data_IF_461842139142
#
_entry.id   IF_461842139142
#
_cell.length_a   1.000
_cell.length_b   1.000
_cell.length_c   1.000
_cell.angle_alpha   90.00
_cell.angle_beta   90.00
_cell.angle_gamma   90.00
#
_symmetry.space_group_name_H-M   'P 1'
#
loop_
_entity.id
_entity.type
_entity.pdbx_description
1 polymer ?
#
# COMPACT_ATOMS: atom_id res chain seq x y z
N UNK A 1 -30.94 -1.10 27.13
CA UNK A 1 -30.94 -2.26 26.74
C UNK A 1 -31.43 -3.34 27.73
N UNK A 2 -32.16 -4.32 27.46
CA UNK A 2 -31.98 -5.22 28.14
C UNK A 2 -31.58 -6.32 27.92
N UNK A 3 -31.01 -7.33 29.46
CA UNK A 3 -29.88 -8.02 29.11
C UNK A 3 -30.59 -9.65 28.64
N UNK A 4 -31.50 -9.38 27.89
CA UNK A 4 -32.51 -10.78 27.52
C UNK A 4 -32.29 -11.19 25.83
N UNK A 5 -31.45 -10.29 25.54
CA UNK A 5 -31.39 -10.40 23.85
C UNK A 5 -30.17 -11.44 23.24
N UNK A 6 -29.68 -11.72 24.19
CA UNK A 6 -28.21 -12.70 23.66
C UNK A 6 -29.05 -14.03 24.19
N UNK A 7 -30.19 -14.47 24.28
CA UNK A 7 -30.60 -15.87 24.77
C UNK A 7 -30.52 -16.82 23.40
N UNK A 8 -30.42 -16.22 22.44
CA UNK A 8 -30.96 -16.69 21.33
C UNK A 8 -29.81 -17.07 20.08
N UNK A 9 -28.47 -17.08 20.18
CA UNK A 9 -27.38 -17.30 19.49
C UNK A 9 -27.38 -19.07 19.26
N UNK A 10 -28.53 -19.50 18.80
CA UNK A 10 -28.35 -21.20 18.65
C UNK A 10 -27.17 -21.43 17.86
N UNK A 11 -26.30 -22.20 19.18
CA UNK A 11 -24.81 -23.27 18.51
C UNK A 11 -24.95 -24.00 17.76
N UNK A 12 -26.52 -24.50 16.86
CA UNK A 12 -26.65 -24.83 15.95
C UNK A 12 -26.44 -24.30 14.67
N UNK A 13 -26.98 -22.96 14.98
CA UNK A 13 -27.01 -21.74 13.37
C UNK A 13 -25.31 -21.19 13.60
N UNK A 14 -24.54 -21.41 14.77
CA UNK A 14 -23.28 -20.84 14.79
C UNK A 14 -22.68 -22.24 13.77
N UNK A 15 -22.75 -23.43 14.41
CA UNK A 15 -21.95 -24.42 13.84
C UNK A 15 -22.48 -24.93 12.40
N UNK A 16 -23.60 -24.66 11.68
CA UNK A 16 -23.76 -24.58 10.62
C UNK A 16 -23.48 -23.51 9.95
N UNK A 17 -23.49 -22.52 10.19
CA UNK A 17 -22.62 -21.19 9.86
C UNK A 17 -20.98 -21.46 9.49
N UNK A 18 -20.37 -22.50 10.04
CA UNK A 18 -19.24 -23.33 10.34
C UNK A 18 -19.17 -24.25 9.56
N UNK A 19 -19.97 -24.95 9.63
CA UNK A 19 -20.05 -26.00 8.85
C UNK A 19 -20.05 -26.32 7.01
N UNK A 20 -21.50 -25.05 6.47
CA UNK A 20 -21.03 -24.45 5.50
C UNK A 20 -19.89 -24.00 4.88
N UNK A 21 -19.56 -23.40 5.74
CA UNK A 21 -18.04 -22.89 5.73
C UNK A 21 -17.20 -24.15 5.32
N UNK A 22 -17.35 -24.46 3.74
CA UNK A 22 -16.05 -25.77 3.00
C UNK A 22 -14.86 -25.01 3.09
N UNK A 23 -14.58 -23.88 3.93
CA UNK A 23 -13.42 -23.29 4.15
C UNK A 23 -12.53 -23.93 5.78
N UNK A 24 -13.80 -24.53 6.23
CA UNK A 24 -13.09 -24.89 7.46
C UNK A 24 -11.72 -25.92 7.21
N UNK A 25 -11.73 -26.71 6.22
CA UNK A 25 -11.15 -27.88 5.68
C UNK A 25 -9.37 -27.56 5.36
N UNK A 26 -9.27 -26.17 5.26
CA UNK A 26 -7.72 -25.95 4.69
C UNK A 26 -7.12 -25.49 5.73
N UNK A 27 -7.65 -25.45 7.26
CA UNK A 27 -6.61 -24.71 7.95
C UNK A 27 -5.87 -25.76 8.75
N UNK A 28 -5.40 -27.39 8.32
CA UNK A 28 -4.79 -28.09 8.85
C UNK A 28 -3.37 -27.75 8.01
N UNK A 29 -3.17 -26.49 6.99
CA UNK A 29 -2.14 -25.88 6.43
C UNK A 29 -1.26 -25.37 7.28
N UNK A 30 -2.37 -24.38 8.47
CA UNK A 30 -1.87 -23.43 8.89
C UNK A 30 -1.29 -24.20 10.33
N UNK A 31 -1.24 -25.13 11.11
CA UNK A 31 -1.06 -25.74 12.10
C UNK A 31 0.59 -25.91 11.63
N UNK A 32 1.08 -26.18 10.48
CA UNK A 32 2.00 -26.28 9.65
C UNK A 32 3.19 -24.93 9.76
N UNK A 33 2.26 -24.08 9.88
CA UNK A 33 3.17 -22.68 10.24
C UNK A 33 3.28 -22.24 11.70
N UNK A 34 2.78 -23.01 12.66
CA UNK A 34 3.37 -22.41 13.80
C UNK A 34 4.58 -22.94 14.48
N UNK A 35 5.41 -23.72 13.86
CA UNK A 35 6.88 -23.65 14.28
C UNK A 35 7.70 -22.37 13.38
N UNK A 36 7.22 -22.03 11.96
CA UNK A 36 7.70 -21.13 11.37
C UNK A 36 7.20 -19.45 12.32
N UNK A 37 5.90 -19.43 12.82
CA UNK A 37 5.90 -18.15 13.61
C UNK A 37 6.78 -18.27 14.71
N UNK A 38 7.59 -19.45 15.23
CA UNK A 38 8.25 -19.20 16.73
C UNK A 38 9.43 -19.07 16.45
N UNK A 39 10.17 -18.51 15.12
CA UNK A 39 11.35 -18.24 14.84
C UNK A 39 10.95 -17.22 14.11
N UNK A 40 10.04 -16.27 13.98
CA UNK A 40 9.51 -14.97 13.79
C UNK A 40 10.25 -14.09 14.39
N UNK A 41 11.04 -12.72 13.63
CA UNK A 41 11.38 -11.62 14.62
C UNK A 41 9.72 -10.98 15.03
N UNK A 42 9.96 -10.20 16.12
CA UNK A 42 8.45 -9.47 16.58
C UNK A 42 7.90 -8.53 15.20
N UNK A 43 8.56 -7.74 14.60
CA UNK A 43 8.28 -7.40 13.43
C UNK A 43 7.95 -7.82 12.48
N UNK A 44 7.58 -9.18 12.45
CA UNK A 44 7.49 -10.32 11.10
C UNK A 44 6.34 -10.67 11.76
N UNK A 45 6.04 -10.95 12.95
CA UNK A 45 5.11 -11.89 13.36
C UNK A 45 3.80 -10.49 13.72
N UNK A 46 3.75 -9.51 13.74
CA UNK A 46 3.53 -8.25 13.77
C UNK A 46 2.74 -7.95 12.22
N UNK A 47 3.47 -8.11 11.06
CA UNK A 47 3.24 -7.74 9.85
C UNK A 47 2.25 -9.09 9.66
N UNK A 48 2.27 -10.29 9.99
CA UNK A 48 1.48 -11.04 9.32
C UNK A 48 0.31 -11.06 10.21
N UNK A 49 0.44 -10.85 11.54
CA UNK A 49 -0.88 -10.29 12.05
C UNK A 49 -1.89 -9.70 11.68
N UNK A 50 -1.11 -8.07 11.58
CA UNK A 50 -1.93 -7.38 10.72
C UNK A 50 -2.72 -7.48 9.57
N UNK A 51 -1.80 -8.23 8.47
CA UNK A 51 -2.24 -8.58 7.35
C UNK A 51 -2.92 -9.87 7.51
N UNK A 52 -3.19 -11.44 8.39
CA UNK A 52 -4.19 -11.65 8.14
C UNK A 52 -5.43 -11.13 9.54
N UNK A 53 -5.70 -9.67 10.11
CA UNK A 53 -6.59 -9.15 10.34
C UNK A 53 -7.22 -8.90 8.91
N UNK A 54 -6.70 -7.88 8.12
CA UNK A 54 -7.25 -6.96 7.13
C UNK A 54 -7.39 -8.05 5.43
N UNK A 55 -7.01 -9.44 6.10
CA UNK A 55 -7.78 -10.38 4.65
C UNK A 55 -9.13 -10.74 5.37
N UNK A 56 -8.93 -10.68 6.53
CA UNK A 56 -10.10 -11.23 7.40
C UNK A 56 -11.08 -10.89 7.06
N UNK A 57 -10.73 -9.24 7.67
CA UNK A 57 -12.40 -8.12 7.22
C UNK A 57 -12.55 -8.46 5.57
N UNK A 58 -11.73 -8.22 4.79
CA UNK A 58 -11.80 -8.04 3.65
C UNK A 58 -12.53 -9.18 3.29
N UNK A 59 -12.91 -10.25 3.46
CA UNK A 59 -13.31 -11.75 3.40
C UNK A 59 -14.83 -11.46 3.71
N UNK A 60 -14.68 -10.41 4.70
CA UNK A 60 -16.45 -10.10 5.02
C UNK A 60 -17.16 -8.73 4.28
N UNK A 61 -16.65 -8.86 2.89
CA UNK A 61 -16.70 -7.72 2.27
C UNK A 61 -18.09 -8.18 1.37
N UNK A 62 -19.22 -7.34 1.13
CA UNK A 62 -20.11 -7.84 0.27
C UNK A 62 -19.92 -8.69 -1.08
N UNK A 63 -20.52 -9.67 -1.04
CA UNK A 63 -20.83 -10.31 -2.73
C UNK A 63 -20.60 -9.71 -3.66
N UNK A 64 -19.58 -9.51 -4.72
CA UNK A 64 -19.45 -8.86 -6.40
C UNK A 64 -19.03 -7.73 -5.88
N UNK A 65 -17.92 -7.01 -4.53
CA UNK A 65 -17.12 -5.64 -4.50
C UNK A 65 -15.63 -5.94 -4.73
N UNK A 66 -15.16 -5.21 -4.76
CA UNK A 66 -13.93 -4.96 -4.78
C UNK A 66 -12.96 -6.19 -4.16
N UNK A 67 -13.32 -5.89 -2.61
CA UNK A 67 -12.21 -7.12 -1.65
C UNK A 67 -12.75 -8.57 -2.00
N UNK A 68 -14.53 -8.83 -2.32
CA UNK A 68 -14.30 -10.33 -2.59
C UNK A 68 -13.65 -10.82 -3.41
N UNK A 69 -14.27 -9.34 -5.08
CA UNK A 69 -13.34 -10.14 -5.88
C UNK A 69 -11.74 -10.05 -6.05
N UNK A 70 -10.90 -9.35 -5.30
CA UNK A 70 -9.57 -9.15 -5.09
C UNK A 70 -9.18 -11.01 -3.94
N UNK A 71 -9.99 -11.58 -3.34
CA UNK A 71 -10.02 -12.78 -2.66
C UNK A 71 -10.87 -14.04 -3.26
N UNK A 72 -10.77 -14.10 -4.33
CA UNK A 72 -11.04 -14.90 -4.99
C UNK A 72 -10.15 -16.30 -6.18
N UNK A 73 -10.41 -17.08 -6.32
CA UNK A 73 -9.90 -18.20 -7.20
C UNK A 73 -9.56 -17.57 -8.69
N UNK A 74 -10.05 -16.40 -9.15
CA UNK A 74 -10.41 -15.64 -10.50
C UNK A 74 -9.59 -14.97 -9.96
N UNK A 75 -8.69 -14.33 -9.06
CA UNK A 75 -8.58 -13.13 -8.86
C UNK A 75 -8.10 -12.46 -10.45
N UNK A 76 -6.99 -13.48 -10.88
CA UNK A 76 -6.10 -12.70 -12.31
C UNK A 76 -7.47 -11.91 -13.33
N UNK A 77 -8.32 -12.61 -13.56
CA UNK A 77 -9.16 -11.70 -14.14
C UNK A 77 -10.17 -10.85 -13.85
N UNK A 78 -10.34 -10.55 -12.57
CA UNK A 78 -10.98 -9.72 -11.86
C UNK A 78 -9.65 -8.55 -11.75
N UNK A 79 -8.91 -8.38 -11.01
CA UNK A 79 -7.86 -7.45 -11.14
C UNK A 79 -7.62 -6.62 -12.49
N UNK A 80 -7.38 -7.03 -13.47
CA UNK A 80 -7.63 -6.93 -14.90
C UNK A 80 -8.08 -5.30 -15.22
N UNK A 81 -9.17 -5.47 -14.72
CA UNK A 81 -10.12 -4.32 -14.86
C UNK A 81 -10.52 -3.55 -14.03
N UNK A 82 -10.07 -3.46 -13.07
CA UNK A 82 -10.60 -2.77 -11.50
C UNK A 82 -9.95 -1.39 -11.34
N UNK A 83 -9.98 -0.44 -10.55
CA UNK A 83 -8.72 0.37 -9.99
C UNK A 83 -9.07 0.18 -8.55
N UNK A 84 -7.82 -0.51 -8.37
CA UNK A 84 -7.55 -1.05 -6.95
C UNK A 84 -7.16 0.10 -6.20
N UNK A 85 -7.74 0.06 -4.96
CA UNK A 85 -7.45 1.28 -4.14
C UNK A 85 -6.10 0.72 -3.51
N UNK A 86 -4.93 2.39 -2.97
CA UNK A 86 -3.88 2.11 -2.99
C UNK A 86 -2.97 1.80 -3.76
N UNK A 87 -3.26 1.57 -5.40
CA UNK A 87 -2.89 0.71 -6.43
C UNK A 87 -2.16 2.00 -7.18
N UNK A 88 -0.88 1.45 -7.91
CA UNK A 88 0.07 2.80 -8.30
C UNK A 88 -0.46 3.36 -9.29
N UNK A 89 -0.07 4.78 -8.99
CA UNK A 89 -0.31 5.80 -10.62
C UNK A 89 0.68 4.99 -11.89
N UNK A 90 -0.07 5.12 -13.01
CA UNK A 90 0.25 4.94 -14.23
C UNK A 90 1.89 5.37 -14.13
N UNK A 91 2.07 6.69 -14.16
CA UNK A 91 3.21 7.32 -14.26
C UNK A 91 3.91 8.02 -13.13
N UNK A 92 4.43 7.14 -12.16
CA UNK A 92 4.90 7.66 -10.72
C UNK A 92 6.32 7.96 -11.23
N UNK A 93 6.89 7.63 -12.12
CA UNK A 93 8.08 8.13 -12.52
C UNK A 93 8.17 9.33 -13.30
N UNK A 94 7.38 10.28 -13.71
CA UNK A 94 7.34 11.21 -14.43
C UNK A 94 6.81 12.22 -13.15
N UNK A 95 5.98 11.75 -12.49
CA UNK A 95 5.20 12.50 -11.40
C UNK A 95 6.79 13.16 -10.31
N UNK A 96 7.69 11.90 -9.85
CA UNK A 96 8.30 11.61 -8.67
C UNK A 96 9.75 12.97 -9.34
N UNK A 97 9.67 12.23 -10.94
CA UNK A 97 10.79 13.38 -11.68
C UNK A 97 11.04 14.41 -11.78
N UNK A 98 9.50 15.23 -11.97
CA UNK A 98 8.93 16.66 -11.74
C UNK A 98 9.36 17.03 -10.76
N UNK A 99 9.45 16.70 -9.39
CA UNK A 99 9.97 17.22 -8.28
C UNK A 99 10.83 16.97 -8.46
N UNK A 100 11.92 16.14 -8.27
CA UNK A 100 12.88 16.55 -8.68
C UNK A 100 13.80 17.85 -9.40
N UNK A 101 12.78 17.88 -10.35
CA UNK A 101 13.63 18.75 -11.53
C UNK A 101 12.84 20.56 -11.21
N UNK A 102 11.78 20.43 -10.11
CA UNK A 102 11.90 21.60 -9.05
C UNK A 102 12.81 21.80 -8.01
N UNK A 103 12.64 21.15 -7.60
CA UNK A 103 14.19 21.20 -6.16
C UNK A 103 15.01 21.56 -6.97
N UNK A 104 15.77 20.89 -8.22
CA UNK A 104 16.83 21.49 -8.84
C UNK A 104 17.29 23.24 -9.47
N UNK A 105 15.60 23.55 -9.94
CA UNK A 105 15.52 24.67 -10.15
C UNK A 105 15.25 26.06 -9.17
N UNK A 106 14.00 25.61 -8.23
CA UNK A 106 14.43 26.09 -7.26
C UNK A 106 15.88 26.38 -6.60
N UNK A 107 16.87 25.41 -6.21
CA UNK A 107 18.24 25.53 -5.94
C UNK A 107 18.94 25.70 -6.49
N UNK A 108 19.04 25.82 -8.43
CA UNK A 108 19.98 26.18 -8.84
C UNK A 108 20.13 27.74 -9.15
N UNK A 109 19.67 28.64 -8.61
CA UNK A 109 19.36 30.27 -8.31
C UNK A 109 20.56 30.22 -7.07
N UNK A 110 20.94 29.25 -6.11
CA UNK A 110 22.20 29.51 -5.15
C UNK A 110 23.57 28.86 -5.75
N UNK A 111 23.42 27.73 -7.00
CA UNK A 111 24.46 27.46 -7.47
C UNK A 111 25.09 27.92 -8.59
N UNK A 112 26.20 28.37 -9.33
CA UNK A 112 26.62 28.47 -10.51
C UNK A 112 26.75 27.34 -11.62
N UNK A 113 26.35 26.57 -11.30
CA UNK A 113 26.37 24.98 -12.29
C UNK A 113 25.26 25.34 -13.03
N UNK A 114 25.58 25.18 -14.20
CA UNK A 114 24.88 25.30 -15.58
C UNK A 114 24.66 23.86 -15.65
N UNK A 115 23.44 22.92 -15.22
CA UNK A 115 23.10 21.13 -15.74
C UNK A 115 22.25 21.68 -16.68
N UNK A 116 22.01 20.38 -17.47
CA UNK A 116 21.06 20.66 -18.45
C UNK A 116 20.09 19.46 -18.08
N UNK A 117 18.71 20.12 -17.99
CA UNK A 117 17.78 19.04 -17.24
C UNK A 117 17.04 18.15 -18.45
N UNK A 118 16.83 17.32 -18.40
CA UNK A 118 16.21 16.03 -19.46
C UNK A 118 15.33 15.19 -19.08
N UNK A 119 14.25 14.75 -19.74
CA UNK A 119 13.32 13.44 -19.20
C UNK A 119 14.09 12.15 -19.89
N UNK A 120 14.02 11.21 -19.44
CA UNK A 120 14.33 9.86 -20.34
C UNK A 120 12.85 9.23 -20.99
N UNK A 121 12.55 9.02 -21.58
CA UNK A 121 11.28 8.09 -22.15
C UNK A 121 10.63 7.32 -21.81
N UNK A 122 11.56 6.72 -20.07
CA UNK A 122 10.80 5.97 -19.52
C UNK A 122 9.96 6.79 -17.82
N UNK A 123 10.04 8.26 -18.53
CA UNK A 123 9.66 9.43 -17.45
C UNK A 123 11.33 9.76 -16.51
N UNK A 124 11.85 9.35 -16.26
CA UNK A 124 12.97 9.35 -15.32
C UNK A 124 13.88 10.92 -15.92
N UNK A 125 13.99 11.93 -14.68
CA UNK A 125 15.00 12.80 -15.05
C UNK A 125 16.39 12.46 -15.15
N UNK A 126 17.25 13.47 -15.42
CA UNK A 126 18.54 12.98 -15.53
C UNK A 126 19.54 14.68 -16.40
N UNK A 127 20.61 14.84 -15.89
CA UNK A 127 20.71 16.31 -15.80
C UNK A 127 22.40 15.90 -16.38
N UNK A 128 22.72 16.84 -17.36
CA UNK A 128 24.10 16.86 -17.89
C UNK A 128 24.92 17.87 -17.95
N UNK A 129 26.09 18.06 -17.48
CA UNK A 129 26.65 19.48 -16.88
C UNK A 129 27.52 19.92 -18.48
N UNK A 130 28.12 21.14 -18.48
CA UNK A 130 29.23 21.37 -19.57
C UNK A 130 28.17 21.61 -20.54
N UNK A 131 28.18 22.99 -20.60
CA UNK A 131 26.86 23.68 -21.32
C UNK A 131 25.77 23.11 -21.43
N UNK A 132 25.50 22.59 -21.00
CA UNK A 132 23.62 21.81 -21.08
C UNK A 132 23.45 21.37 -22.46
N UNK A 133 24.61 20.78 -23.33
CA UNK A 133 24.66 19.95 -24.05
C UNK A 133 25.18 18.40 -24.62
N UNK A 134 24.37 17.74 -25.13
CA UNK A 134 24.74 16.54 -24.99
C UNK A 134 26.28 15.98 -25.83
N UNK A 135 27.15 15.59 -25.38
CA UNK A 135 28.02 15.19 -25.82
C UNK A 135 28.74 13.99 -25.43
N UNK A 136 28.27 13.30 -24.67
CA UNK A 136 28.67 11.89 -24.74
C UNK A 136 26.64 10.69 -24.51
N UNK A 137 26.84 9.43 -24.46
CA UNK A 137 26.13 9.35 -24.16
C UNK A 137 26.23 8.09 -23.07
N UNK A 138 25.07 7.85 -22.11
CA UNK A 138 25.17 6.75 -21.00
C UNK A 138 23.59 6.38 -21.03
N UNK A 139 23.33 4.68 -20.36
CA UNK A 139 22.21 4.43 -19.89
C UNK A 139 21.54 4.54 -18.99
N UNK A 140 20.32 4.81 -19.12
CA UNK A 140 18.98 5.43 -18.13
C UNK A 140 19.09 4.14 -17.10
N UNK A 141 19.57 4.62 -15.40
CA UNK A 141 19.42 3.92 -14.04
C UNK A 141 18.04 3.10 -14.11
N UNK A 142 17.33 3.64 -14.87
CA UNK A 142 16.21 2.52 -14.92
C UNK A 142 15.54 2.15 -16.34
N UNK A 143 15.20 2.51 -17.29
CA UNK A 143 15.08 1.07 -18.34
C UNK A 143 15.88 1.20 -19.00
N UNK A 144 17.56 1.13 -18.61
CA UNK A 144 18.32 0.91 -19.64
C UNK A 144 18.97 1.40 -20.72
N UNK A 145 17.82 2.18 -21.76
CA UNK A 145 18.09 2.74 -22.72
C UNK A 145 18.98 3.97 -22.63
N UNK A 146 19.65 4.22 -23.87
CA UNK A 146 20.45 4.91 -23.82
C UNK A 146 19.71 6.46 -23.70
N UNK A 147 20.60 7.52 -22.83
CA UNK A 147 20.03 8.83 -22.86
C UNK A 147 21.75 9.42 -23.59
N UNK A 148 21.01 10.91 -23.30
CA UNK A 148 22.19 11.82 -23.77
C UNK A 148 22.52 11.92 -25.47
N UNK A 149 23.21 11.91 -25.62
CA UNK A 149 23.43 12.00 -27.50
C UNK A 149 24.75 12.56 -27.77
N UNK A 150 25.10 13.06 -29.16
CA UNK A 150 26.68 13.46 -29.45
C UNK A 150 26.20 14.51 -30.03
N UNK A 151 27.11 15.32 -30.27
CA UNK A 151 27.57 16.87 -31.04
C UNK A 151 26.42 17.63 -30.77
N UNK A 152 26.09 17.94 -29.55
CA UNK A 152 24.72 18.54 -28.86
C UNK A 152 23.27 18.10 -29.32
N UNK A 153 23.12 16.92 -30.13
CA UNK A 153 21.81 16.67 -30.76
C UNK A 153 21.79 15.07 -29.71
N UNK A 154 20.30 15.40 -28.64
CA UNK A 154 20.19 14.76 -28.26
C UNK A 154 19.32 13.18 -29.28
N UNK A 155 20.07 11.78 -28.41
CA UNK A 155 19.52 10.77 -29.03
C UNK A 155 17.93 11.00 -29.50
N UNK A 156 17.62 10.81 -30.59
CA UNK A 156 16.07 10.93 -31.15
C UNK A 156 15.07 9.36 -30.35
N UNK A 157 14.37 9.55 -29.47
CA UNK A 157 13.40 8.73 -29.36
C UNK A 157 12.33 9.54 -28.53
N UNK A 158 11.11 8.82 -28.79
CA UNK A 158 10.04 9.81 -28.40
C UNK A 158 10.21 10.02 -26.64
N UNK A 159 9.09 11.04 -26.10
CA UNK A 159 9.75 11.03 -24.85
C UNK A 159 11.02 11.28 -23.94
N UNK A 160 11.89 11.55 -24.82
CA UNK A 160 12.99 11.85 -24.13
C UNK A 160 13.47 13.22 -25.13
N UNK A 161 13.28 14.00 -23.82
CA UNK A 161 12.77 15.81 -23.63
C UNK A 161 14.30 16.13 -22.84
N UNK A 162 14.38 17.51 -23.63
CA UNK A 162 15.01 18.86 -22.57
C UNK A 162 13.72 19.45 -22.01
N UNK A 163 13.75 19.72 -20.44
CA UNK A 163 13.13 20.15 -19.88
C UNK A 163 13.51 21.76 -19.62
N UNK A 164 13.12 22.91 -20.13
CA UNK A 164 13.58 24.15 -19.96
C UNK A 164 12.95 24.81 -18.90
N UNK A 165 13.64 25.72 -17.90
CA UNK A 165 12.71 26.25 -17.18
C UNK A 165 12.02 27.58 -17.17
N UNK A 166 12.46 27.91 -18.35
CA UNK A 166 11.64 29.23 -19.12
C UNK A 166 11.81 29.44 -20.66
N UNK A 167 11.43 30.23 -21.18
CA UNK A 167 11.33 30.46 -22.64
C UNK A 167 12.56 31.16 -23.09
N UNK A 168 13.36 31.88 -22.29
CA UNK A 168 14.21 32.67 -22.59
C UNK A 168 15.58 31.00 -23.04
N UNK A 169 15.37 30.41 -22.06
CA UNK A 169 16.56 28.98 -21.86
C UNK A 169 16.05 28.19 -23.43
N UNK A 170 14.81 27.96 -23.71
CA UNK A 170 14.09 27.63 -24.36
C UNK A 170 14.60 27.97 -26.19
N UNK A 171 14.70 29.59 -26.48
CA UNK A 171 14.98 30.24 -27.37
C UNK A 171 16.82 30.09 -27.28
N UNK A 172 17.41 30.28 -26.22
CA UNK A 172 18.77 30.11 -26.62
C UNK A 172 19.17 28.36 -27.16
N UNK A 173 18.08 27.21 -26.90
CA UNK A 173 18.03 26.12 -27.28
C UNK A 173 17.40 25.86 -28.03
N UNK A 174 17.33 26.45 -29.14
CA UNK A 174 16.12 26.35 -30.14
C UNK A 174 16.32 24.86 -31.30
N UNK A 175 17.65 24.21 -31.24
CA UNK A 175 18.03 23.05 -31.42
C UNK A 175 18.18 21.75 -31.22
N UNK A 176 17.50 21.79 -29.64
CA UNK A 176 17.60 20.74 -29.03
C UNK A 176 16.16 20.49 -28.50
N UNK A 177 14.95 19.36 -28.82
CA UNK A 177 13.87 18.85 -28.64
C UNK A 177 13.92 19.00 -27.23
N UNK A 178 12.41 19.73 -27.33
CA UNK A 178 12.04 19.54 -25.46
C UNK A 178 11.02 20.52 -24.89
N UNK A 179 10.25 21.08 -23.62
CA UNK A 179 9.22 21.30 -23.57
C UNK A 179 9.58 22.27 -22.11
N UNK A 180 9.05 23.13 -21.98
CA UNK A 180 8.91 24.25 -20.77
C UNK A 180 8.17 23.69 -19.51
N UNK A 181 9.35 23.32 -18.32
CA UNK A 181 8.64 23.50 -17.37
C UNK A 181 7.17 22.93 -16.58
N UNK A 182 6.70 24.43 -16.80
CA UNK A 182 5.22 24.70 -16.99
C UNK A 182 4.37 23.52 -16.96
N UNK A 183 4.95 23.38 -18.25
CA UNK A 183 3.89 22.46 -19.43
C UNK A 183 4.54 20.82 -19.02
N UNK A 184 5.73 20.38 -18.71
CA UNK A 184 5.64 19.55 -17.71
C UNK A 184 4.58 19.40 -16.51
N UNK A 185 5.04 20.26 -15.29
CA UNK A 185 3.91 20.25 -14.28
C UNK A 185 2.13 20.40 -14.98
N UNK A 186 1.71 20.92 -15.66
CA UNK A 186 0.38 20.19 -16.07
C UNK A 186 0.03 19.18 -16.57
N UNK A 187 0.95 18.81 -17.37
CA UNK A 187 1.01 17.01 -17.89
C UNK A 187 1.18 16.11 -16.64
N UNK A 188 2.27 16.47 -15.79
CA UNK A 188 2.21 15.49 -14.21
C UNK A 188 0.99 16.06 -13.49
N UNK A 189 0.38 17.03 -12.98
CA UNK A 189 -1.14 17.15 -12.59
C UNK A 189 -2.41 16.57 -13.26
N UNK A 190 -2.57 16.43 -14.53
CA UNK A 190 -3.34 15.47 -15.41
C UNK A 190 -3.13 14.19 -15.13
N UNK A 191 -1.83 13.54 -15.30
CA UNK A 191 -1.38 12.16 -14.69
C UNK A 191 -1.51 11.44 -13.61
N UNK A 192 -1.11 12.84 -12.17
CA UNK A 192 -1.54 12.30 -10.82
C UNK A 192 -3.03 11.75 -10.85
N UNK A 193 -3.78 11.83 -11.68
CA UNK A 193 -5.15 12.15 -11.64
C UNK A 193 -5.82 11.35 -13.03
N UNK A 194 -4.97 10.59 -13.57
CA UNK A 194 -5.24 9.66 -14.41
C UNK A 194 -4.92 8.10 -14.03
N UNK A 195 -5.65 7.00 -13.96
CA UNK A 195 -5.20 6.03 -14.22
C UNK A 195 -5.76 5.04 -14.90
N UNK A 196 -5.21 3.93 -15.11
CA UNK A 196 -5.79 2.83 -15.82
C UNK A 196 -6.14 1.51 -14.67
N UNK A 197 -7.12 0.96 -15.03
CA UNK A 197 -7.65 -0.36 -14.56
C UNK A 197 -6.49 -1.48 -14.44
N UNK A 198 -6.41 -2.25 -13.46
CA UNK A 198 -5.76 -3.25 -13.62
C UNK A 198 -4.15 -2.93 -12.37
N UNK A 199 -3.89 -4.40 -12.22
CA UNK A 199 -2.48 -4.53 -11.26
C UNK A 199 -1.30 -3.79 -12.28
N UNK A 200 -0.28 -2.98 -11.59
CA UNK A 200 0.91 -2.34 -12.31
C UNK A 200 2.19 -2.79 -11.75
N UNK A 201 2.89 -3.37 -12.29
CA UNK A 201 4.66 -3.80 -11.70
C UNK A 201 4.76 -2.54 -11.39
N UNK A 202 5.73 -2.70 -10.38
CA UNK A 202 6.35 -0.67 -10.27
C UNK A 202 7.69 -1.32 -9.97
N UNK A 203 8.79 -0.53 -10.05
CA UNK A 203 10.66 -0.83 -9.67
C UNK A 203 9.86 -0.49 -8.24
N UNK A 204 10.74 -1.26 -7.28
CA UNK A 204 11.06 -0.99 -6.04
C UNK A 204 11.07 0.38 -5.45
N UNK A 205 12.36 1.07 -6.28
CA UNK A 205 12.93 2.18 -5.68
C UNK A 205 11.85 3.36 -5.62
N UNK A 206 10.65 3.54 -6.95
CA UNK A 206 9.64 3.98 -6.75
C UNK A 206 8.23 3.82 -5.97
N UNK A 207 8.20 2.80 -5.31
CA UNK A 207 7.14 2.00 -4.53
C UNK A 207 8.05 2.37 -3.26
N UNK A 208 9.00 2.53 -2.82
CA UNK A 208 9.90 2.43 -1.66
C UNK A 208 10.10 4.14 -1.44
N UNK A 209 9.75 5.12 -2.75
CA UNK A 209 9.97 6.39 -2.16
C UNK A 209 8.96 7.20 -0.79
N UNK A 210 9.71 7.57 -0.07
CA UNK A 210 9.40 8.42 1.50
C UNK A 210 8.52 9.64 0.81
N UNK A 211 8.72 10.31 -0.01
CA UNK A 211 8.17 11.65 -0.64
C UNK A 211 7.06 11.35 -1.52
N UNK A 212 6.63 10.01 -1.76
CA UNK A 212 5.90 9.81 -2.94
C UNK A 212 4.13 10.46 -2.35
N UNK A 213 3.75 10.63 -3.89
CA UNK A 213 2.64 11.77 -3.88
C UNK A 213 1.59 10.81 -4.45
N UNK A 214 0.51 10.42 -4.48
CA UNK A 214 -0.35 9.12 -4.70
C UNK A 214 -1.62 9.80 -5.26
N UNK A 215 -2.44 10.72 -5.95
CA UNK A 215 -3.44 11.20 -6.09
C UNK A 215 -3.89 12.53 -4.88
N UNK A 216 -5.09 12.23 -4.77
CA UNK A 216 -5.31 12.98 -3.24
C UNK A 216 -5.53 12.27 -2.14
N UNK A 217 -4.64 11.50 -1.71
CA UNK A 217 -5.06 10.83 -0.20
C UNK A 217 -3.43 11.25 0.08
N UNK A 218 -3.03 10.89 1.34
CA UNK A 218 -1.95 11.26 1.80
C UNK A 218 -1.38 9.99 1.74
N UNK A 219 0.56 9.83 1.69
CA UNK A 219 1.04 8.67 1.88
C UNK A 219 0.55 7.93 3.02
N UNK A 220 0.27 8.33 4.17
CA UNK A 220 -0.19 7.01 5.36
C UNK A 220 -1.23 6.12 4.73
N UNK A 221 -2.64 7.09 4.12
CA UNK A 221 -3.54 6.26 3.53
C UNK A 221 -3.27 5.58 2.41
N UNK A 222 -2.30 5.65 1.44
CA UNK A 222 -2.17 5.11 0.67
C UNK A 222 -1.43 3.69 0.69
N UNK A 223 -0.32 3.83 1.64
CA UNK A 223 0.39 2.73 1.82
C UNK A 223 -0.44 1.77 3.34
N UNK A 224 -1.76 2.15 3.89
CA UNK A 224 -2.34 1.42 4.74
C UNK A 224 -2.86 0.69 3.49
N UNK A 225 -3.79 1.55 2.96
CA UNK A 225 -4.31 0.88 1.53
C UNK A 225 -3.51 -0.58 0.52
N UNK A 226 -2.18 -0.25 0.28
CA UNK A 226 -1.25 -1.06 -0.18
C UNK A 226 -1.15 -2.22 0.50
N UNK A 227 -1.36 -2.06 2.04
CA UNK A 227 -1.04 -3.26 2.66
C UNK A 227 -2.18 -3.78 2.63
N UNK A 228 -3.29 -3.56 3.05
CA UNK A 228 -4.57 -4.03 2.83
C UNK A 228 -4.58 -4.93 1.41
N UNK A 229 -4.01 -4.45 0.47
CA UNK A 229 -4.00 -5.12 -0.71
C UNK A 229 -3.13 -6.20 -0.66
N UNK A 230 -1.93 -6.41 -0.47
CA UNK A 230 -1.16 -7.06 -0.51
C UNK A 230 -1.44 -8.05 0.61
N UNK A 231 -1.97 -7.82 1.75
CA UNK A 231 -2.44 -8.90 2.70
C UNK A 231 -3.44 -9.91 2.01
N UNK A 232 -4.40 -9.55 1.55
CA UNK A 232 -5.60 -10.16 0.43
C UNK A 232 -4.61 -11.18 -0.45
N UNK A 233 -3.32 -10.45 -1.04
CA UNK A 233 -2.57 -11.37 -1.74
C UNK A 233 -1.93 -12.36 -1.34
N UNK A 234 -1.34 -12.37 -0.17
CA UNK A 234 -0.41 -12.91 0.64
C UNK A 234 -1.50 -14.22 1.24
N UNK A 235 -2.79 -13.48 1.27
CA UNK A 235 -3.63 -15.07 1.84
C UNK A 235 -3.85 -16.03 1.21
N UNK A 236 -4.42 -15.06 -0.29
CA UNK A 236 -4.65 -15.91 -1.26
C UNK A 236 -3.80 -17.40 -1.99
N UNK A 237 -2.64 -16.65 -1.90
CA UNK A 237 -0.94 -17.25 -1.95
C UNK A 237 -0.71 -18.66 -1.08
N UNK A 238 -0.99 -18.01 0.22
CA UNK A 238 -1.46 -19.12 0.98
C UNK A 238 -2.74 -20.13 1.05
N UNK A 239 -3.50 -20.18 0.20
CA UNK A 239 -4.05 -20.67 0.11
C UNK A 239 -4.60 -21.22 -1.12
N UNK A 240 -3.16 -21.33 -1.93
CA UNK A 240 -2.80 -21.68 -2.97
C UNK A 240 -3.97 -21.33 -4.27
N UNK A 241 -4.94 -20.33 -4.10
CA UNK A 241 -5.22 -19.93 -5.30
C UNK A 241 -4.53 -19.22 -5.93
N UNK A 242 -3.21 -18.81 -5.91
CA UNK A 242 -2.59 -18.47 -6.55
C UNK A 242 -1.55 -19.11 -7.44
N UNK A 243 -1.17 -19.25 -8.79
CA UNK A 243 -0.65 -19.81 -9.04
C UNK A 243 1.18 -19.14 -9.15
N UNK A 244 2.35 -20.06 -9.17
CA UNK A 244 3.68 -19.68 -8.99
C UNK A 244 3.59 -18.18 -9.94
N UNK A 245 3.20 -18.65 -11.27
CA UNK A 245 3.73 -18.04 -12.49
C UNK A 245 2.92 -16.40 -12.21
N UNK A 246 1.53 -16.61 -11.48
CA UNK A 246 0.69 -15.34 -11.39
C UNK A 246 1.42 -14.48 -10.27
N UNK A 247 2.16 -15.08 -9.16
CA UNK A 247 2.61 -14.21 -7.73
C UNK A 247 3.80 -13.27 -8.95
N UNK A 248 4.42 -13.75 -9.68
CA UNK A 248 5.22 -12.80 -10.49
C UNK A 248 4.68 -11.58 -10.83
N UNK A 249 3.12 -11.21 -11.17
CA UNK A 249 2.60 -10.14 -11.65
C UNK A 249 2.51 -9.11 -10.65
N UNK A 250 2.71 -10.05 -9.13
CA UNK A 250 2.46 -8.81 -7.68
C UNK A 250 4.14 -7.82 -7.44
N UNK A 251 4.85 -8.75 -7.74
CA UNK A 251 6.79 -8.29 -7.57
C UNK A 251 6.33 -7.16 -8.14
N UNK A 252 8.09 -6.57 -8.10
CA UNK A 252 8.30 -5.15 -8.48
C UNK A 252 9.25 -5.93 -9.97
N UNK A 253 9.27 -4.39 -10.75
CA UNK A 253 9.34 -4.85 -12.46
C UNK A 253 11.11 -5.51 -12.35
N UNK A 254 11.99 -5.14 -11.03
CA UNK A 254 13.44 -4.95 -11.27
C UNK A 254 13.65 -6.09 -10.11
N UNK A 255 12.80 -6.80 -9.72
CA UNK A 255 13.36 -7.95 -8.84
C UNK A 255 11.99 -9.43 -8.50
N UNK A 256 12.81 -10.11 -9.60
CA UNK A 256 11.23 -11.58 -9.97
C UNK A 256 11.26 -12.31 -8.51
N UNK A 257 12.84 -12.00 -7.58
CA UNK A 257 13.03 -13.50 -6.31
C UNK A 257 12.00 -12.57 -4.98
N UNK A 258 10.98 -11.69 -5.28
CA UNK A 258 10.84 -11.29 -3.78
C UNK A 258 9.28 -12.00 -3.75
N UNK A 259 9.31 -12.21 -2.46
CA UNK A 259 7.91 -12.62 -1.87
C UNK A 259 6.69 -11.49 -1.59
N UNK A 260 5.61 -11.90 -1.50
CA UNK A 260 4.32 -10.80 -1.17
C UNK A 260 4.81 -10.53 0.20
N UNK A 261 5.20 -11.03 1.41
CA UNK A 261 6.14 -10.73 2.50
C UNK A 261 6.63 -9.51 2.76
N UNK A 262 7.74 -9.76 1.86
CA UNK A 262 8.61 -9.18 1.89
C UNK A 262 7.99 -7.70 1.20
N UNK A 263 7.33 -7.41 0.38
CA UNK A 263 6.35 -6.20 -0.33
C UNK A 263 5.26 -5.70 1.15
N UNK A 264 5.48 -6.10 1.92
CA UNK A 264 4.07 -6.19 2.95
C UNK A 264 5.36 -5.48 4.17
N UNK A 265 6.95 -6.25 4.02
CA UNK A 265 7.86 -5.54 4.92
C UNK A 265 7.91 -4.24 4.52
N UNK A 266 8.58 -4.00 3.08
CA UNK A 266 8.45 -2.58 2.87
C UNK A 266 7.50 -1.60 2.78
N UNK A 267 6.74 -1.72 3.41
CA UNK A 267 5.12 -1.06 3.28
C UNK A 267 5.33 -0.81 4.45
N UNK A 268 5.57 -1.56 5.77
CA UNK A 268 5.01 -1.23 6.97
C UNK A 268 6.76 -0.68 7.37
N UNK A 269 7.95 -1.14 6.85
CA UNK A 269 8.66 0.28 7.66
C UNK A 269 8.26 1.45 6.59
N UNK A 270 8.07 1.46 5.94
CA UNK A 270 7.38 3.57 5.29
C UNK A 270 6.26 3.73 5.80
N UNK A 271 5.73 2.57 6.08
CA UNK A 271 4.14 2.98 7.25
C UNK A 271 4.62 3.93 8.58
N UNK A 272 5.40 2.89 8.90
CA UNK A 272 6.46 4.02 10.23
C UNK A 272 7.17 4.49 10.54
N UNK A 273 7.63 4.80 9.25
CA UNK A 273 8.63 5.92 8.82
C UNK A 273 7.48 7.67 8.86
N UNK A 274 6.91 7.33 7.84
CA UNK A 274 5.72 8.41 7.41
C UNK A 274 4.52 8.52 9.08
N UNK A 275 4.63 7.56 9.78
CA UNK A 275 3.76 7.76 11.30
C UNK A 275 4.72 8.31 12.26
N UNK A 276 6.03 8.25 12.58
CA UNK A 276 7.17 8.88 13.16
C UNK A 276 7.20 10.52 12.15
N UNK A 277 6.90 10.77 11.34
CA UNK A 277 7.07 12.19 10.51
C UNK A 277 5.65 12.97 11.41
N UNK A 278 4.51 12.72 11.81
CA UNK A 278 3.31 12.85 12.52
C UNK A 278 3.34 12.62 13.84
N UNK A 279 4.36 12.21 14.57
CA UNK A 279 5.28 12.07 15.94
C UNK A 279 4.13 10.77 16.63
N UNK A 280 4.01 9.64 15.72
CA UNK A 280 3.69 8.80 15.93
C UNK A 280 4.61 7.51 16.20
N UNK A 281 5.78 7.95 17.03
CA UNK A 281 6.54 7.33 17.28
C UNK A 281 6.63 5.61 17.07
N UNK A 282 7.10 4.47 16.90
CA UNK A 282 6.95 2.92 17.03
C UNK A 282 5.47 2.61 17.83
N UNK A 283 4.47 3.01 17.18
CA UNK A 283 3.09 2.98 17.39
C UNK A 283 2.07 2.68 16.63
N UNK A 284 2.87 2.25 15.47
CA UNK A 284 2.46 1.53 14.24
C UNK A 284 1.21 0.36 14.65
N UNK A 285 0.92 0.01 15.75
CA UNK A 285 0.20 -1.28 15.86
C UNK A 285 -0.88 -0.95 16.36
N UNK A 286 -0.62 0.48 17.40
CA UNK A 286 -1.76 1.37 18.21
C UNK A 286 -2.47 1.96 17.13
N UNK A 287 -1.47 2.42 16.29
CA UNK A 287 -2.39 3.46 15.27
C UNK A 287 -3.24 2.09 14.03
N UNK A 288 -2.71 1.17 14.00
CA UNK A 288 -3.59 0.65 12.99
C UNK A 288 -4.73 -0.08 13.71
N UNK A 289 -4.99 -0.32 15.15
CA UNK A 289 -5.58 -1.05 16.06
C UNK A 289 -6.78 0.66 16.24
N UNK A 290 -6.43 1.40 16.48
CA UNK A 290 -7.40 2.75 16.98
C UNK A 290 -8.05 2.83 14.93
N UNK A 291 -7.48 2.46 13.89
CA UNK A 291 -8.42 2.93 12.50
C UNK A 291 -8.81 1.57 11.93
N UNK A 292 -8.45 0.69 12.13
CA UNK A 292 -9.13 -0.87 12.26
C UNK A 292 -10.53 -0.79 12.08
N UNK A 293 -11.40 -0.64 13.19
CA UNK A 293 -12.57 -0.59 13.00
C UNK A 293 -13.60 0.79 12.04
N UNK A 294 -12.68 1.44 11.51
CA UNK A 294 -13.34 2.49 10.94
C UNK A 294 -13.20 2.00 9.62
N UNK A 295 -11.83 1.03 9.39
CA UNK A 295 -11.92 0.66 7.94
C UNK A 295 -12.45 -0.53 7.96
N UNK A 296 -12.86 -1.39 8.74
CA UNK A 296 -13.42 -2.35 8.55
C UNK A 296 -14.72 -2.06 8.40
N UNK A 297 -15.89 -0.99 8.94
CA UNK A 297 -16.58 -0.49 8.61
C UNK A 297 -16.40 -0.15 7.20
N UNK A 298 -15.53 0.46 6.61
CA UNK A 298 -15.99 0.71 5.13
C UNK A 298 -16.31 -0.30 4.46
N UNK A 299 -15.29 -0.72 4.51
CA UNK A 299 -15.55 -2.37 3.89
C UNK A 299 -16.15 -2.75 3.82
N UNK A 300 -16.70 -3.54 4.71
CA UNK A 300 -18.60 -4.33 5.03
C UNK A 300 -19.31 -3.64 4.53
N UNK A 301 -19.43 -1.89 4.67
CA UNK A 301 -20.64 -1.30 3.73
C UNK A 301 -20.16 -0.85 2.41
N UNK A 302 -19.18 -0.92 1.92
CA UNK A 302 -18.81 -0.96 0.45
C UNK A 302 -19.44 -1.71 -0.52
N UNK A 303 -20.16 -0.66 -1.70
CA UNK A 303 -20.70 -1.98 -2.75
C UNK A 303 -20.00 -1.62 -3.75
N UNK A 304 -18.96 -0.85 -4.25
CA UNK A 304 -17.85 -0.64 -5.12
C UNK A 304 -17.23 -2.18 -5.95
N UNK A 305 -17.50 -2.25 -7.09
CA UNK A 305 -16.22 -3.15 -8.02
C UNK A 305 -14.96 -2.62 -8.13
N UNK A 306 -15.09 -0.95 -7.97
CA UNK A 306 -13.90 -0.25 -8.89
C UNK A 306 -13.76 -0.08 -9.81
N UNK A 307 -14.97 -0.22 -10.71
CA UNK A 307 -14.67 -0.90 -12.64
C UNK A 307 -14.65 0.66 -12.90
N UNK A 308 -14.86 1.59 -12.12
CA UNK A 308 -14.51 3.16 -12.72
C UNK A 308 -13.28 3.60 -11.83
N UNK A 309 -12.98 4.77 -11.99
CA UNK A 309 -11.69 5.88 -11.14
C UNK A 309 -12.50 6.86 -10.30
N UNK A 310 -13.71 6.56 -10.46
CA UNK A 310 -14.79 7.46 -9.45
C UNK A 310 -14.80 6.62 -8.44
N UNK A 311 -15.57 5.75 -8.64
CA UNK A 311 -15.38 4.68 -7.23
C UNK A 311 -14.59 4.32 -6.36
N UNK A 312 -13.39 4.10 -6.56
CA UNK A 312 -12.33 4.08 -6.16
C UNK A 312 -11.77 5.12 -5.51
N UNK A 313 -12.07 6.82 -6.03
CA UNK A 313 -11.74 8.04 -5.70
C UNK A 313 -12.85 7.93 -4.37
N UNK A 314 -14.25 7.62 -3.99
CA UNK A 314 -14.63 7.81 -3.08
C UNK A 314 -14.77 6.88 -1.90
N UNK A 315 -14.19 5.65 -2.31
CA UNK A 315 -13.72 4.50 -1.20
C UNK A 315 -12.38 5.46 -1.00
N UNK A 316 -11.29 5.76 -1.22
CA UNK A 316 -9.87 6.47 -1.00
C UNK A 316 -10.43 7.72 -0.57
N UNK A 317 -11.35 8.63 -0.66
CA UNK A 317 -11.23 9.72 0.13
C UNK A 317 -12.13 9.46 1.22
N UNK A 318 -12.80 8.41 1.53
CA UNK A 318 -13.78 8.68 2.83
C UNK A 318 -12.68 7.57 3.71
N UNK A 319 -11.64 6.54 3.26
CA UNK A 319 -10.52 5.47 4.10
C UNK A 319 -9.29 7.09 4.66
N UNK A 320 -9.61 8.03 3.47
CA UNK A 320 -8.46 9.17 3.93
C UNK A 320 -9.03 10.12 4.73
N UNK A 321 -9.93 9.90 5.16
CA UNK A 321 -11.05 11.08 6.13
C UNK A 321 -10.38 10.48 7.38
N UNK A 322 -11.29 8.98 7.07
CA UNK A 322 -10.89 8.62 8.91
C UNK A 322 -9.22 8.10 9.20
N UNK A 323 -8.36 8.30 8.72
CA UNK A 323 -6.86 8.44 8.38
C UNK A 323 -6.54 9.81 9.30
N UNK A 324 -6.76 10.63 8.39
CA UNK A 324 -6.59 12.01 8.91
C UNK A 324 -7.07 12.36 9.83
N UNK A 325 -8.46 11.77 10.72
CA UNK A 325 -8.67 12.20 11.85
C UNK A 325 -8.40 11.04 12.87
N UNK A 326 -7.57 10.19 12.90
CA UNK A 326 -7.24 9.18 13.47
C UNK A 326 -5.75 10.18 13.94
N UNK A 327 -4.59 10.50 12.52
CA UNK A 327 -3.68 11.18 13.22
C UNK A 327 -3.60 12.13 14.21
N UNK A 328 -5.11 13.29 14.01
CA UNK A 328 -4.75 14.34 14.09
C UNK A 328 -5.23 14.49 15.75
N UNK A 329 -6.09 13.12 16.22
CA UNK A 329 -6.53 13.20 17.34
C UNK A 329 -5.46 11.88 17.93
N UNK A 330 -4.42 11.10 17.43
CA UNK A 330 -4.37 9.76 17.86
C UNK A 330 -3.58 10.10 19.34
N UNK A 331 -2.79 11.29 19.75
CA UNK A 331 -2.91 11.00 21.83
C UNK A 331 -4.16 10.66 22.45
N UNK A 332 -5.43 11.14 22.11
CA UNK A 332 -6.61 11.21 22.92
C UNK A 332 -7.23 10.13 22.73
N UNK A 333 -7.18 9.45 21.14
CA UNK A 333 -7.60 8.24 21.11
C UNK A 333 -6.91 7.44 21.51
N UNK A 334 -5.62 7.56 21.28
CA UNK A 334 -4.57 6.04 22.31
C UNK A 334 -4.76 6.33 23.87
N UNK A 335 -4.87 7.43 24.36
CA UNK A 335 -5.35 7.42 26.09
C UNK A 335 -6.85 7.11 26.11
N UNK A 336 -7.37 7.31 25.43
CA UNK A 336 -8.67 6.40 25.80
C UNK A 336 -9.05 4.75 25.65
N UNK A 337 -8.19 4.48 24.15
CA UNK A 337 -7.76 2.58 23.82
C UNK A 337 -7.00 2.02 25.12
N UNK A 338 -5.87 3.08 25.51
CA UNK A 338 -5.12 2.30 26.84
C UNK A 338 -6.00 2.20 28.09
N UNK A 339 -7.20 2.76 28.15
CA UNK A 339 -8.04 3.09 29.45
C UNK A 339 -8.70 1.77 29.39
N UNK A 340 -9.81 2.09 28.14
CA UNK A 340 -10.60 1.08 27.58
C UNK A 340 -9.98 -0.54 27.59
N UNK A 341 -8.69 -0.74 27.59
CA UNK A 341 -7.76 -1.86 27.28
C UNK A 341 -7.51 -2.21 29.47
N UNK A 342 -7.36 -1.07 29.42
CA UNK A 342 -7.36 -1.47 31.53
C UNK A 342 -8.80 -2.09 31.79
N UNK A 343 -9.48 -1.12 31.75
CA UNK A 343 -10.77 -1.71 31.87
C UNK A 343 -11.70 -3.16 31.63
N UNK A 344 -11.52 -3.69 30.21
CA UNK A 344 -11.57 -4.68 30.01
C UNK A 344 -10.16 -5.87 30.55
N UNK A 345 -9.20 -5.82 30.88
CA UNK A 345 -8.10 -6.54 31.57
C UNK A 345 -8.77 -6.50 32.95
N UNK A 346 -9.71 -5.76 33.79
CA UNK A 346 -10.07 -5.58 35.21
C UNK A 346 -11.13 -6.48 35.49
N UNK A 347 -11.94 -6.86 33.82
CA UNK A 347 -13.16 -7.47 33.64
C UNK A 347 -12.97 -9.04 34.39
N UNK A 348 -13.77 -9.36 35.55
CA UNK A 348 -13.70 -10.54 36.44
C UNK A 348 -14.81 -11.60 35.42
N UNK A 349 -14.04 -11.56 34.14
CA UNK A 349 -14.73 -12.75 33.23
C UNK A 349 -13.44 -13.15 32.71
N UNK A 350 -13.04 -14.51 33.01
CA UNK A 350 -11.77 -15.39 32.71
C UNK A 350 -11.65 -15.34 31.01
N UNK A 351 -12.81 -15.31 30.13
CA UNK A 351 -12.85 -15.47 29.18
C UNK A 351 -12.88 -14.13 28.28
N UNK A 352 -13.36 -12.86 28.41
CA UNK A 352 -12.98 -11.83 27.93
C UNK A 352 -11.89 -11.43 27.97
N UNK A 353 -11.46 -11.66 29.81
CA UNK A 353 -9.91 -11.14 30.25
C UNK A 353 -8.51 -12.10 29.35
N UNK A 354 -9.13 -13.62 29.26
CA UNK A 354 -8.16 -14.24 27.91
C UNK A 354 -7.89 -13.75 26.25
N UNK A 355 -9.41 -13.56 26.23
CA UNK A 355 -9.74 -13.33 24.39
C UNK A 355 -8.68 -11.88 24.32
N UNK A 356 -8.29 -10.60 25.45
CA UNK A 356 -7.96 -9.53 25.56
C UNK A 356 -6.51 -9.79 25.75
N UNK A 357 -6.08 -10.24 27.03
CA UNK A 357 -4.77 -10.67 27.07
C UNK A 357 -4.01 -11.17 26.13
N UNK A 358 -4.66 -11.81 24.98
CA UNK A 358 -3.79 -12.31 23.46
C UNK A 358 -2.21 -12.60 23.70
N UNK A 359 -1.67 -12.44 24.80
CA UNK A 359 -0.22 -13.11 24.86
C UNK A 359 0.32 -13.76 26.05
N UNK A 360 -0.12 -13.91 27.28
CA UNK A 360 0.60 -14.20 28.41
C UNK A 360 0.53 -15.78 28.63
N UNK A 361 -0.21 -17.02 28.67
CA UNK A 361 -0.06 -17.96 28.54
C UNK A 361 -1.02 -19.16 28.00
N UNK A 362 -1.42 -19.57 26.89
CA UNK A 362 -2.34 -20.58 26.16
C UNK A 362 -2.74 -21.98 27.20
N UNK A 363 -1.96 -22.22 28.31
CA UNK A 363 -1.87 -23.29 28.80
C UNK A 363 -2.59 -23.32 30.19
N UNK A 364 -3.15 -22.40 30.57
CA UNK A 364 -4.22 -21.85 31.58
C UNK A 364 -5.54 -21.64 31.25
N UNK A 365 -5.97 -21.92 30.48
CA UNK A 365 -7.19 -21.65 30.05
C UNK A 365 -7.96 -22.89 29.83
N UNK A 366 -9.59 -23.14 30.42
CA UNK A 366 -9.99 -24.06 30.63
C UNK A 366 -10.54 -24.68 29.12
N UNK A 367 -10.35 -26.18 28.79
CA UNK A 367 -10.55 -26.59 27.70
C UNK A 367 -12.28 -26.49 27.65
N UNK A 368 -12.94 -26.80 28.23
CA UNK A 368 -14.83 -26.99 28.13
C UNK A 368 -15.27 -26.02 27.98
N UNK A 369 -14.95 -24.66 28.26
CA UNK A 369 -15.69 -23.31 28.47
C UNK A 369 -14.89 -22.69 27.02
N UNK A 370 -13.92 -22.84 26.36
CA UNK A 370 -13.51 -21.57 25.77
C UNK A 370 -12.73 -22.84 24.28
N UNK A 371 -13.35 -23.88 23.37
CA UNK A 371 -12.86 -24.55 22.34
C UNK A 371 -12.05 -23.34 21.02
N UNK A 372 -12.44 -22.06 20.77
CA UNK A 372 -11.83 -21.65 20.06
C UNK A 372 -10.87 -20.46 19.94
N UNK A 373 -10.60 -19.73 21.09
CA UNK A 373 -9.34 -18.93 21.52
C UNK A 373 -7.95 -19.70 21.06
N UNK A 374 -8.13 -20.80 21.33
CA UNK A 374 -6.74 -21.87 20.66
C UNK A 374 -6.29 -21.43 19.05
N UNK A 375 -7.68 -20.66 18.35
CA UNK A 375 -7.29 -20.69 16.90
C UNK A 375 -7.15 -19.05 17.12
N UNK A 376 -7.44 -18.11 17.61
CA UNK A 376 -7.26 -16.94 17.01
C UNK A 376 -5.79 -16.67 18.27
N UNK A 377 -5.43 -16.97 19.19
CA UNK A 377 -4.00 -17.05 19.73
C UNK A 377 -2.72 -18.01 19.87
N UNK A 378 -2.93 -18.53 18.97
CA UNK A 378 -1.32 -19.50 18.76
C UNK A 378 -0.65 -18.75 17.69
#
# INVERSE_FOLDING_TARGET
MNNDDLSDINMESILEFLDNSTKLRKYESLFKEVSNIQNLSLSEYEILLYSHKFAFICSQSKPNTVYSNILSSEIMDKINNIYIPGGEPEYSILIDSAKEIKEYFDNKKASMEKSGVYICSCGKSYYIDNCTQPNSTSNCSFCKKIIGGTNHRLHKREGHLRIFENLNEQAENKNIPGKLFSDLLKEVEILKNTQKPGLKRVLKIYFTNPTKEVRNINNITYRLLSFIFYSCILFDEKLKYLKENDLIKFYYEDDDKQSIFSILKDIWELLNIELNKKGIDNKIQCFLNLILPDIAILISNNEFKMENSHERMLFETECNKKVEYTIANFQKLYQQYINNSKEILEINDDTIQSIIEETSNINKLNLENYPLIRFLCI
#
